data_IF_650457188349
#
_entry.id   IF_650457188349
#
_cell.length_a   1.000
_cell.length_b   1.000
_cell.length_c   1.000
_cell.angle_alpha   90.00
_cell.angle_beta   90.00
_cell.angle_gamma   90.00
#
_symmetry.space_group_name_H-M   'P 1'
#
loop_
_entity.id
_entity.type
_entity.pdbx_description
1 polymer ?
#
# COMPACT_ATOMS: atom_id res chain seq x y z
N UNK A 1 -13.03 8.23 14.51
CA UNK A 1 -13.51 7.70 16.00
C UNK A 1 -12.71 7.10 16.86
N UNK A 2 -12.81 7.90 17.65
CA UNK A 2 -11.66 7.70 19.47
C UNK A 2 -12.25 6.56 20.29
N UNK A 3 -12.35 5.55 20.23
CA UNK A 3 -13.01 4.54 21.28
C UNK A 3 -12.35 4.57 22.73
N UNK A 4 -12.18 5.89 23.85
CA UNK A 4 -11.49 5.73 24.99
C UNK A 4 -12.34 5.68 26.60
N UNK A 5 -12.38 4.14 26.40
CA UNK A 5 -12.98 4.20 27.93
C UNK A 5 -12.98 4.61 29.31
N UNK A 6 -11.79 5.09 29.45
CA UNK A 6 -11.63 5.88 30.20
C UNK A 6 -12.14 7.13 30.30
N UNK A 7 -13.20 8.04 31.19
CA UNK A 7 -13.52 9.27 31.47
C UNK A 7 -12.87 10.10 31.40
N UNK A 8 -11.37 9.75 32.36
CA UNK A 8 -10.74 11.61 32.74
C UNK A 8 -9.44 11.32 31.22
N UNK A 9 -9.03 10.75 31.15
CA UNK A 9 -8.41 10.03 29.32
C UNK A 9 -8.98 10.90 28.39
N UNK A 10 -10.94 10.24 28.07
CA UNK A 10 -11.22 10.98 27.37
C UNK A 10 -11.17 12.38 27.26
N UNK A 11 -11.69 12.97 28.74
CA UNK A 11 -11.76 14.37 28.62
C UNK A 11 -10.50 15.39 28.39
N UNK A 12 -9.32 14.81 28.87
CA UNK A 12 -8.15 15.36 28.67
C UNK A 12 -7.72 15.20 26.86
N UNK A 13 -8.17 14.13 26.46
CA UNK A 13 -8.24 14.44 25.08
C UNK A 13 -8.64 15.20 24.03
N UNK A 14 -9.99 15.37 24.74
CA UNK A 14 -10.80 16.23 23.93
C UNK A 14 -10.83 17.14 23.89
N UNK A 15 -10.32 17.88 25.31
CA UNK A 15 -9.75 18.98 25.35
C UNK A 15 -8.46 19.30 24.48
N UNK A 16 -7.73 18.60 24.36
CA UNK A 16 -6.94 18.77 23.41
C UNK A 16 -7.22 18.91 21.76
N UNK A 17 -8.47 18.19 21.17
CA UNK A 17 -8.73 18.40 20.06
C UNK A 17 -9.31 19.55 19.57
N UNK A 18 -10.01 19.71 20.85
CA UNK A 18 -10.58 21.42 20.63
C UNK A 18 -9.82 22.07 20.16
N UNK A 19 -8.50 22.17 21.53
CA UNK A 19 -7.33 23.32 21.17
C UNK A 19 -6.46 23.33 20.19
N UNK A 20 -6.99 22.38 19.18
CA UNK A 20 -6.38 22.22 18.11
C UNK A 20 -7.40 22.04 16.55
N UNK A 21 -8.37 22.56 16.97
CA UNK A 21 -9.60 22.67 16.06
C UNK A 21 -9.42 21.55 15.54
N UNK A 22 -9.26 20.21 15.89
CA UNK A 22 -9.31 19.18 14.93
C UNK A 22 -10.75 17.82 15.37
N UNK A 23 -11.89 18.91 16.47
CA UNK A 23 -12.97 18.48 16.81
C UNK A 23 -13.90 18.88 15.59
N UNK A 24 -14.04 19.72 14.58
CA UNK A 24 -14.91 20.07 13.59
C UNK A 24 -15.01 19.09 12.22
N UNK A 25 -16.14 18.98 12.27
CA UNK A 25 -17.03 17.77 11.33
C UNK A 25 -18.09 18.34 10.60
N UNK A 26 -17.61 18.14 9.28
CA UNK A 26 -18.38 18.91 8.07
C UNK A 26 -19.45 17.79 8.30
N UNK A 27 -21.17 18.44 7.24
CA UNK A 27 -22.16 17.71 7.71
C UNK A 27 -21.84 16.32 6.53
N UNK A 28 -21.71 16.29 5.47
CA UNK A 28 -20.88 16.00 4.39
C UNK A 28 -20.29 14.30 5.43
N UNK A 29 -19.11 14.92 5.92
CA UNK A 29 -18.16 13.32 6.56
C UNK A 29 -19.20 12.82 8.36
N UNK A 30 -19.56 13.56 8.45
CA UNK A 30 -21.36 12.77 9.40
C UNK A 30 -22.06 11.86 8.52
N UNK A 31 -22.43 12.27 7.48
CA UNK A 31 -23.28 11.64 6.58
C UNK A 31 -22.72 10.34 6.13
N UNK A 32 -21.75 10.53 5.44
CA UNK A 32 -21.03 9.66 5.04
C UNK A 32 -20.35 8.47 6.18
N UNK A 33 -19.72 9.12 6.91
CA UNK A 33 -19.86 7.90 8.54
C UNK A 33 -20.66 6.83 8.50
N UNK A 34 -21.70 7.51 8.72
CA UNK A 34 -23.48 6.71 9.38
C UNK A 34 -23.40 5.95 8.77
N UNK A 35 -23.86 6.27 7.10
CA UNK A 35 -24.02 5.46 5.50
C UNK A 35 -23.24 4.35 5.88
N UNK A 36 -21.80 4.70 5.85
CA UNK A 36 -20.74 3.62 5.91
C UNK A 36 -20.77 2.81 6.77
N UNK A 37 -21.57 3.20 8.25
CA UNK A 37 -21.52 1.94 9.09
C UNK A 37 -23.24 1.28 9.26
N UNK A 38 -24.06 2.37 8.96
CA UNK A 38 -25.50 1.46 9.11
C UNK A 38 -26.04 0.58 7.42
N UNK A 39 -25.14 0.89 6.57
CA UNK A 39 -25.79 0.55 5.00
C UNK A 39 -25.03 -0.11 4.21
N UNK A 40 -23.56 0.21 4.28
CA UNK A 40 -22.60 -0.19 3.22
C UNK A 40 -22.04 -1.97 3.74
N UNK A 41 -22.88 -2.59 4.33
CA UNK A 41 -22.24 -3.67 4.99
C UNK A 41 -22.57 -4.51 3.29
N UNK A 42 -23.09 -4.98 2.46
CA UNK A 42 -22.93 -5.38 1.41
C UNK A 42 -22.16 -5.05 0.19
N UNK A 43 -21.83 -3.70 0.23
CA UNK A 43 -20.43 -3.29 -0.36
C UNK A 43 -19.35 -3.86 -0.07
N UNK A 44 -19.31 -3.48 0.89
CA UNK A 44 -18.08 -4.13 2.15
C UNK A 44 -17.66 -5.78 1.78
N UNK A 45 -18.68 -6.24 1.78
CA UNK A 45 -18.54 -8.15 1.43
C UNK A 45 -18.36 -8.44 0.50
N UNK A 46 -18.93 -7.62 -0.68
CA UNK A 46 -18.08 -7.39 -2.32
C UNK A 46 -16.87 -7.17 -2.29
N UNK A 47 -16.63 -6.18 -1.48
CA UNK A 47 -15.34 -5.61 -1.66
C UNK A 47 -13.79 -6.43 -1.36
N UNK A 48 -14.10 -6.78 -0.06
CA UNK A 48 -13.55 -7.98 0.84
C UNK A 48 -13.28 -9.39 -0.30
N UNK A 49 -14.21 -10.05 -0.84
CA UNK A 49 -14.05 -10.70 -1.99
C UNK A 49 -13.05 -10.24 -2.63
N UNK A 50 -13.42 -9.06 -3.38
CA UNK A 50 -12.50 -8.37 -4.96
C UNK A 50 -11.13 -8.25 -4.15
N UNK A 51 -10.65 -7.78 -3.10
CA UNK A 51 -9.46 -7.34 -2.39
C UNK A 51 -8.85 -8.86 -2.51
N UNK A 52 -9.58 -9.63 -2.07
CA UNK A 52 -8.98 -11.13 -1.39
C UNK A 52 -8.51 -11.66 -3.23
N UNK A 53 -9.41 -11.57 -4.16
CA UNK A 53 -9.05 -12.20 -5.48
C UNK A 53 -8.12 -11.31 -5.95
N UNK A 54 -7.82 -9.95 -5.83
CA UNK A 54 -6.78 -9.09 -6.56
C UNK A 54 -5.64 -9.57 -5.73
N UNK A 55 -5.42 -10.12 -4.80
CA UNK A 55 -4.18 -10.32 -3.78
C UNK A 55 -4.01 -11.86 -4.40
N UNK A 56 -4.56 -12.63 -4.73
CA UNK A 56 -4.35 -14.27 -4.82
C UNK A 56 -4.28 -14.11 -6.41
N UNK A 57 -4.60 -13.41 -7.45
CA UNK A 57 -4.11 -13.18 -8.69
C UNK A 57 -2.87 -12.52 -8.82
N UNK A 58 -2.48 -11.67 -8.38
CA UNK A 58 -1.42 -10.67 -7.90
C UNK A 58 0.19 -11.52 -7.58
N UNK A 59 -0.32 -12.59 -6.30
CA UNK A 59 0.67 -13.01 -5.84
C UNK A 59 0.87 -14.45 -6.99
N UNK A 60 0.12 -14.94 -7.68
CA UNK A 60 -0.15 -16.28 -8.42
C UNK A 60 1.11 -15.65 -9.42
N UNK A 61 0.90 -14.37 -10.17
CA UNK A 61 1.78 -13.88 -11.30
C UNK A 61 3.14 -13.19 -11.04
N UNK A 62 2.77 -12.93 -9.73
CA UNK A 62 4.11 -12.47 -9.57
C UNK A 62 5.35 -13.66 -9.38
N UNK A 63 4.78 -14.65 -8.68
CA UNK A 63 5.74 -15.82 -8.07
C UNK A 63 6.12 -16.46 -9.68
N UNK A 64 4.93 -16.40 -10.95
CA UNK A 64 5.18 -17.34 -11.63
C UNK A 64 6.25 -15.86 -12.87
N UNK A 65 5.96 -14.93 -12.87
CA UNK A 65 7.04 -14.13 -13.72
C UNK A 65 7.87 -13.20 -13.29
N UNK A 66 7.83 -13.06 -11.40
CA UNK A 66 8.99 -11.78 -11.41
C UNK A 66 9.96 -13.10 -10.00
N UNK A 67 11.10 -13.82 -10.61
CA UNK A 67 11.71 -14.50 -9.99
C UNK A 67 12.63 -13.94 -8.60
N UNK A 68 12.91 -12.55 -8.80
CA UNK A 68 13.72 -11.59 -8.22
C UNK A 68 12.41 -11.10 -6.94
N UNK A 69 11.21 -11.17 -6.99
CA UNK A 69 10.22 -10.47 -5.98
C UNK A 69 10.07 -11.89 -4.62
N UNK A 70 9.85 -11.45 -3.63
CA UNK A 70 9.15 -12.26 -2.96
C UNK A 70 8.10 -11.46 -2.29
N UNK A 71 6.52 -11.78 -2.52
CA UNK A 71 6.10 -11.19 -1.49
C UNK A 71 5.71 -11.59 -0.35
N UNK A 72 5.47 -11.12 0.89
CA UNK A 72 5.09 -11.16 2.06
C UNK A 72 3.89 -11.58 2.71
N UNK A 73 3.68 -12.99 2.87
CA UNK A 73 2.28 -13.16 3.46
C UNK A 73 1.21 -11.91 4.16
N UNK A 74 0.10 -11.88 4.06
CA UNK A 74 -0.50 -10.68 5.01
C UNK A 74 -1.86 -11.30 5.19
N UNK A 75 -2.12 -10.92 6.78
CA UNK A 75 -3.79 -11.43 7.04
C UNK A 75 -4.64 -9.89 6.82
N UNK A 76 -4.19 -9.30 6.28
CA UNK A 76 -5.53 -8.24 6.67
C UNK A 76 -4.32 -6.92 6.00
N UNK A 77 -5.78 -5.60 5.55
CA UNK A 77 -5.12 -4.71 4.75
C UNK A 77 -5.46 -4.94 3.38
N UNK A 78 -5.33 -4.01 2.16
CA UNK A 78 -5.13 -4.08 0.83
C UNK A 78 -3.90 -3.98 -0.29
N UNK A 79 -3.44 -3.64 1.63
CA UNK A 79 -1.49 -3.50 0.85
C UNK A 79 -0.90 -4.50 0.55
N UNK A 80 0.22 -4.83 -0.25
CA UNK A 80 1.01 -5.92 -0.43
C UNK A 80 2.59 -5.41 -0.28
N UNK A 81 3.53 -5.77 0.49
CA UNK A 81 4.39 -5.80 1.05
C UNK A 81 5.69 -7.17 -0.01
N UNK A 82 6.10 -6.07 -0.87
CA UNK A 82 7.10 -7.41 -1.82
C UNK A 82 8.48 -6.75 -1.10
N UNK A 83 9.49 -7.97 -1.07
CA UNK A 83 11.10 -7.89 -1.07
C UNK A 83 11.51 -7.90 -2.49
N UNK A 84 12.43 -6.92 -2.41
CA UNK A 84 13.06 -6.90 -4.05
C UNK A 84 14.15 -7.03 -3.87
N UNK A 85 14.59 -7.56 -2.97
CA UNK A 85 16.20 -7.96 -2.20
C UNK A 85 17.16 -8.33 -3.13
N UNK A 86 16.70 -9.13 -3.82
CA UNK A 86 17.92 -9.43 -5.14
C UNK A 86 17.60 -9.29 -6.30
N UNK A 87 17.37 -7.87 -6.45
CA UNK A 87 17.63 -6.93 -7.27
C UNK A 87 19.17 -6.55 -7.09
N UNK A 88 19.67 -6.43 -5.51
CA UNK A 88 20.92 -5.89 -5.93
C UNK A 88 21.15 -4.63 -5.72
N UNK A 89 19.90 -3.61 -5.93
CA UNK A 89 19.97 -2.68 -5.58
C UNK A 89 19.55 -1.64 -4.78
N UNK A 90 20.74 -0.48 -3.91
CA UNK A 90 19.93 0.53 -2.92
C UNK A 90 18.47 1.03 -3.31
N UNK A 91 17.80 1.70 -1.94
CA UNK A 91 16.53 2.30 -2.23
C UNK A 91 16.57 3.29 -3.12
N UNK A 92 17.41 4.07 -4.07
CA UNK A 92 17.03 4.89 -4.83
C UNK A 92 17.25 4.57 -6.14
N UNK A 93 18.10 3.74 -6.17
CA UNK A 93 18.11 2.70 -7.82
C UNK A 93 16.93 1.94 -7.72
N UNK A 94 16.32 1.18 -6.71
CA UNK A 94 15.03 0.56 -6.59
C UNK A 94 13.85 1.19 -6.90
N UNK A 95 13.55 2.68 -6.44
CA UNK A 95 12.87 4.16 -6.33
C UNK A 95 12.94 4.39 -8.17
N UNK A 96 14.29 4.14 -8.56
CA UNK A 96 14.42 4.42 -10.62
C UNK A 96 14.00 3.59 -10.77
N UNK A 97 14.76 2.28 -10.88
CA UNK A 97 13.72 1.35 -11.51
C UNK A 97 12.47 0.97 -11.58
N UNK A 98 11.50 1.08 -10.49
CA UNK A 98 10.27 0.87 -10.28
C UNK A 98 9.40 1.99 -10.99
N UNK A 99 9.88 3.46 -11.42
CA UNK A 99 9.11 4.79 -11.88
C UNK A 99 9.51 4.64 -13.50
N UNK A 100 10.90 4.24 -13.44
CA UNK A 100 11.55 4.86 -15.37
C UNK A 100 11.42 3.20 -16.00
N UNK A 101 11.28 2.47 -15.30
CA UNK A 101 11.35 1.20 -16.28
C UNK A 101 10.06 0.81 -15.94
N UNK A 102 9.96 -0.02 -14.68
CA UNK A 102 8.61 -0.50 -14.52
C UNK A 102 7.11 0.45 -14.64
N UNK A 103 7.11 1.19 -14.81
CA UNK A 103 6.31 2.17 -14.93
C UNK A 103 4.97 2.32 -13.70
N UNK A 104 5.65 2.41 -12.39
CA UNK A 104 4.88 2.27 -11.09
C UNK A 104 5.28 3.38 -10.35
N UNK A 105 4.80 3.34 -9.52
CA UNK A 105 5.12 4.64 -7.96
C UNK A 105 4.69 4.10 -7.16
N UNK A 106 5.28 2.86 -6.07
CA UNK A 106 4.64 1.94 -5.03
C UNK A 106 5.35 3.36 -3.80
N UNK A 107 4.69 3.00 -2.98
CA UNK A 107 5.34 3.59 -1.47
C UNK A 107 6.97 2.78 -1.38
N UNK A 108 8.06 3.47 -1.25
CA UNK A 108 8.92 2.85 -1.13
C UNK A 108 9.18 2.32 0.80
N UNK A 109 10.07 0.91 0.56
CA UNK A 109 9.53 0.57 1.79
C UNK A 109 10.59 1.16 2.83
N UNK A 110 11.51 1.96 2.35
CA UNK A 110 12.44 2.89 2.93
C UNK A 110 12.04 3.95 3.80
N UNK A 111 10.44 4.39 3.80
CA UNK A 111 10.08 5.42 4.31
C UNK A 111 9.07 4.93 5.10
N UNK A 112 9.07 3.45 5.72
CA UNK A 112 8.43 3.08 6.86
C UNK A 112 9.69 2.64 8.27
N UNK A 113 10.83 3.29 7.76
CA UNK A 113 12.02 2.61 8.59
C UNK A 113 13.40 2.14 7.70
N UNK A 114 14.66 1.74 8.70
CA UNK A 114 15.36 1.13 8.21
C UNK A 114 15.31 -0.37 7.36
N UNK A 115 14.22 -0.99 8.32
CA UNK A 115 14.19 -2.38 8.02
C UNK A 115 13.38 -2.62 6.88
N UNK A 116 12.28 -1.60 6.29
CA UNK A 116 11.96 -1.38 4.84
C UNK A 116 12.70 -1.19 3.62
N UNK A 117 14.45 -1.11 3.86
CA UNK A 117 15.06 -0.86 3.06
C UNK A 117 15.03 -2.26 2.03
N UNK A 118 14.93 -1.76 0.52
CA UNK A 118 14.63 -3.13 -0.28
C UNK A 118 14.05 -3.41 -0.27
N UNK A 119 12.15 -2.83 0.22
CA UNK A 119 10.97 -3.64 0.22
C UNK A 119 10.16 -2.40 -0.87
N UNK A 120 8.74 -2.77 -1.30
CA UNK A 120 7.75 -1.81 -1.76
C UNK A 120 6.39 -2.46 -1.39
N UNK A 121 5.58 -1.19 -1.22
CA UNK A 121 4.51 -1.50 -0.86
C UNK A 121 3.45 -0.64 -1.62
N UNK A 122 2.74 -2.06 -2.66
CA UNK A 122 1.51 -2.24 -3.24
C UNK A 122 0.26 -2.00 -2.67
N UNK A 123 -0.64 -0.64 -3.37
CA UNK A 123 -2.13 -0.69 -2.96
C UNK A 123 -3.02 -1.62 -3.98
N UNK A 124 -3.59 -2.78 -3.53
CA UNK A 124 -4.09 -3.56 -4.21
C UNK A 124 -5.98 -3.47 -4.44
N UNK A 125 -6.26 -2.14 -3.91
CA UNK A 125 -7.58 -1.43 -3.57
C UNK A 125 -7.94 -0.62 -5.07
N UNK A 126 -7.40 -1.31 -6.06
CA UNK A 126 -7.77 -0.74 -7.54
C UNK A 126 -8.56 -1.81 -8.18
N UNK A 127 -9.10 -1.26 -9.47
CA UNK A 127 -9.49 -2.20 -10.37
C UNK A 127 -7.97 -3.29 -10.59
N UNK A 128 -8.33 -4.75 -11.47
CA UNK A 128 -7.65 -5.72 -11.47
C UNK A 128 -6.63 -5.07 -12.69
N UNK A 129 -7.29 -4.64 -14.03
CA UNK A 129 -6.50 -4.13 -14.78
C UNK A 129 -5.20 -2.95 -14.41
N UNK A 130 -5.43 -1.99 -13.42
CA UNK A 130 -4.19 -1.57 -12.97
C UNK A 130 -3.11 -2.24 -12.35
N UNK A 131 -3.05 -3.55 -11.99
CA UNK A 131 -2.32 -4.57 -11.56
C UNK A 131 -1.75 -5.83 -12.56
N UNK A 132 -2.41 -6.12 -13.46
CA UNK A 132 -1.98 -6.60 -14.45
C UNK A 132 -1.05 -5.26 -15.38
N UNK A 133 -1.18 -3.98 -15.19
CA UNK A 133 -0.25 -3.18 -15.66
C UNK A 133 0.82 -3.06 -15.07
N UNK A 134 0.98 -3.31 -13.96
CA UNK A 134 1.97 -3.57 -12.64
C UNK A 134 2.81 -4.58 -13.22
N UNK A 135 2.13 -5.33 -12.92
CA UNK A 135 2.82 -6.67 -13.46
C UNK A 135 3.74 -7.11 -14.84
N UNK A 136 2.94 -6.39 -15.92
CA UNK A 136 3.57 -5.98 -17.00
C UNK A 136 5.00 -5.15 -16.65
N UNK A 137 4.29 -4.16 -16.00
CA UNK A 137 5.72 -2.99 -15.95
C UNK A 137 7.27 -3.94 -14.99
N UNK A 138 6.97 -4.28 -14.35
CA UNK A 138 7.36 -5.39 -13.11
C UNK A 138 8.80 -6.32 -14.11
N UNK A 139 7.93 -6.94 -15.08
CA UNK A 139 8.70 -7.90 -16.09
C UNK A 139 9.47 -7.23 -17.25
N UNK A 140 9.74 -5.87 -17.27
CA UNK A 140 10.47 -4.95 -17.55
C UNK A 140 11.57 -5.07 -17.16
N UNK A 141 11.80 -5.45 -15.92
CA UNK A 141 12.89 -5.29 -14.57
C UNK A 141 13.95 -6.47 -15.04
N UNK A 142 14.85 -6.13 -15.97
CA UNK A 142 16.03 -7.64 -16.26
C UNK A 142 16.99 -7.19 -15.46
N UNK A 143 18.27 -7.91 -15.92
CA UNK A 143 19.81 -7.82 -15.55
C UNK A 143 20.71 -6.83 -16.57
N UNK A 144 20.11 -6.91 -17.69
CA UNK A 144 20.16 -5.80 -18.68
C UNK A 144 19.63 -4.13 -18.14
N UNK A 145 18.26 -4.27 -17.36
CA UNK A 145 17.59 -2.89 -17.17
C UNK A 145 18.86 -2.58 -15.75
N UNK A 146 19.29 -3.46 -15.08
CA UNK A 146 19.89 -3.15 -13.90
C UNK A 146 21.62 -2.75 -14.16
N UNK A 147 21.82 -2.57 -15.37
CA UNK A 147 23.27 -1.98 -15.31
C UNK A 147 23.29 -0.50 -16.28
N UNK A 148 21.87 -0.35 -16.94
CA UNK A 148 21.89 1.21 -17.25
C UNK A 148 21.58 1.97 -16.36
N UNK A 149 21.18 1.64 -14.83
CA UNK A 149 21.15 2.62 -13.88
C UNK A 149 21.96 3.32 -13.79
N UNK A 150 21.82 4.67 -13.17
CA UNK A 150 22.58 6.04 -13.15
C UNK A 150 23.76 5.58 -11.82
N UNK A 151 24.62 5.08 -12.16
CA UNK A 151 25.82 5.26 -11.36
C UNK A 151 25.78 6.40 -10.01
N UNK A 152 25.27 6.62 -9.42
CA UNK A 152 25.33 7.85 -8.32
C UNK A 152 26.29 8.80 -7.87
N UNK A 153 26.74 9.69 -8.70
CA UNK A 153 28.62 10.15 -7.78
C UNK A 153 28.23 11.14 -6.50
#
# INVERSE_FOLDING_TARGET
NFLIPDPTLRQRFLSRLDAHGLDVFNALSVQAATTAWNESRQWLDSLLDYLAENRRWFVEQATEHLPWARIVPAQGTYLLWMDCKKLGLDDEQLKWVMADVAGIAPSMGSGFGPAGSGFIRLNLGCPRTYLEMAIDGLKRISVKTIKGIPTGG
#
